data_IF_624896101935
#
_entry.id   IF_624896101935
#
_cell.length_a   1.000
_cell.length_b   1.000
_cell.length_c   1.000
_cell.angle_alpha   90.00
_cell.angle_beta   90.00
_cell.angle_gamma   90.00
#
_symmetry.space_group_name_H-M   'P 1'
#
loop_
_entity.id
_entity.type
_entity.pdbx_description
1 polymer ?
#
# COMPACT_ATOMS: atom_id res chain seq x y z
N UNK A 1 1.08 -2.73 -61.45
CA UNK A 1 2.13 -3.54 -60.66
C UNK A 1 3.02 -3.07 -59.69
N UNK A 2 2.57 -2.74 -58.16
CA UNK A 2 2.79 -1.99 -57.18
C UNK A 2 3.80 -2.72 -56.46
N UNK A 3 5.36 -2.41 -56.30
CA UNK A 3 6.22 -2.81 -55.92
C UNK A 3 5.39 -2.74 -53.80
N UNK A 4 5.68 -3.97 -53.35
CA UNK A 4 5.72 -4.05 -51.90
C UNK A 4 7.28 -3.27 -50.72
N UNK A 5 6.94 -2.67 -49.92
CA UNK A 5 8.27 -2.33 -49.58
C UNK A 5 8.42 -3.37 -48.50
N UNK A 6 9.84 -3.92 -48.40
CA UNK A 6 10.56 -5.18 -47.99
C UNK A 6 10.71 -4.23 -46.45
N UNK A 7 9.99 -5.43 -45.63
CA UNK A 7 10.29 -5.11 -44.68
C UNK A 7 11.91 -5.68 -43.65
N UNK A 8 12.49 -4.23 -43.29
CA UNK A 8 13.62 -4.07 -42.55
C UNK A 8 13.60 -4.87 -41.25
N UNK A 9 14.08 -6.08 -41.04
CA UNK A 9 14.88 -6.75 -40.19
C UNK A 9 15.12 -5.65 -39.15
N UNK A 10 14.53 -5.24 -37.85
CA UNK A 10 14.93 -4.90 -36.59
C UNK A 10 15.88 -5.89 -36.05
N UNK A 11 17.40 -5.52 -35.67
CA UNK A 11 18.03 -5.85 -35.27
C UNK A 11 17.31 -6.02 -33.92
N UNK A 12 17.76 -7.34 -32.76
CA UNK A 12 17.68 -7.50 -31.56
C UNK A 12 18.56 -6.70 -30.82
N UNK A 13 17.99 -6.11 -29.75
CA UNK A 13 18.65 -4.58 -28.91
C UNK A 13 19.76 -6.11 -27.99
N UNK A 14 20.92 -5.81 -28.08
CA UNK A 14 21.81 -6.34 -27.80
C UNK A 14 21.68 -6.89 -26.01
N UNK A 15 21.88 -7.83 -25.61
CA UNK A 15 21.43 -7.97 -23.84
C UNK A 15 22.73 -6.54 -22.93
N UNK A 16 22.86 -5.07 -22.92
CA UNK A 16 22.70 -4.49 -22.19
C UNK A 16 23.75 -5.13 -21.15
N UNK A 17 25.27 -5.29 -20.96
CA UNK A 17 26.00 -5.76 -19.15
C UNK A 17 25.32 -4.85 -18.10
N UNK A 18 24.71 -6.55 -17.40
CA UNK A 18 24.49 -6.25 -15.85
C UNK A 18 25.45 -5.22 -15.62
N UNK A 19 25.22 -3.40 -15.22
CA UNK A 19 25.77 -2.86 -13.64
C UNK A 19 25.23 -3.32 -13.06
N UNK A 20 26.81 -3.24 -11.59
CA UNK A 20 26.17 -3.05 -10.15
C UNK A 20 24.52 -2.43 -9.69
N UNK A 21 23.97 -3.07 -9.34
CA UNK A 21 23.29 -2.37 -8.36
C UNK A 21 23.02 -1.12 -8.24
N UNK A 22 22.34 -0.03 -8.44
CA UNK A 22 22.47 1.22 -7.70
C UNK A 22 22.08 1.37 -6.36
N UNK A 23 23.07 2.20 -5.93
CA UNK A 23 23.22 2.62 -3.85
C UNK A 23 21.47 2.93 -3.76
N UNK A 24 20.56 3.19 -4.41
CA UNK A 24 19.31 3.76 -4.79
C UNK A 24 18.44 2.56 -4.41
N UNK A 25 18.48 1.29 -5.02
CA UNK A 25 17.95 0.29 -4.97
C UNK A 25 17.82 -0.30 -3.64
N UNK A 26 19.80 -0.88 -3.34
CA UNK A 26 19.22 -1.29 -2.28
C UNK A 26 18.78 -0.75 -0.93
N UNK A 27 18.89 1.08 -1.02
CA UNK A 27 18.19 1.49 0.33
C UNK A 27 16.51 1.23 -0.21
N UNK A 28 15.82 1.25 -1.18
CA UNK A 28 14.49 0.51 -1.38
C UNK A 28 14.40 -0.78 -0.94
N UNK A 29 15.11 -1.75 -1.14
CA UNK A 29 15.13 -3.08 -0.59
C UNK A 29 14.92 -3.09 0.64
N UNK A 30 16.10 -1.88 1.57
CA UNK A 30 16.13 -2.26 3.00
C UNK A 30 14.89 -1.90 3.56
N UNK A 31 14.15 -0.62 3.08
CA UNK A 31 13.15 -0.01 3.47
C UNK A 31 12.21 -1.25 4.01
N UNK A 32 11.74 -1.83 2.51
CA UNK A 32 10.98 -2.99 2.43
C UNK A 32 10.87 -4.01 3.63
N UNK A 33 12.62 -4.69 3.51
CA UNK A 33 12.77 -5.15 4.78
C UNK A 33 12.26 -4.88 6.11
N UNK A 34 12.42 -3.80 6.39
CA UNK A 34 11.60 -3.01 7.81
C UNK A 34 10.88 -3.39 7.72
N UNK A 35 9.87 -2.94 6.63
CA UNK A 35 8.66 -3.17 6.72
C UNK A 35 8.10 -4.67 6.92
N UNK A 36 8.35 -5.46 6.23
CA UNK A 36 8.34 -7.02 6.34
C UNK A 36 8.62 -7.26 7.91
N UNK A 37 10.02 -6.91 8.51
CA UNK A 37 10.04 -7.25 9.58
C UNK A 37 8.50 -6.45 10.92
N UNK A 38 8.61 -5.07 10.76
CA UNK A 38 7.20 -4.72 11.47
C UNK A 38 6.44 -5.61 11.54
N UNK A 39 5.59 -5.88 10.05
CA UNK A 39 4.33 -6.28 9.63
C UNK A 39 4.05 -7.43 10.60
N UNK A 40 5.63 -8.67 10.11
CA UNK A 40 5.23 -9.85 10.50
C UNK A 40 5.41 -9.56 12.34
N UNK A 41 5.87 -8.68 13.01
CA UNK A 41 5.85 -8.67 14.22
C UNK A 41 4.14 -8.11 14.50
N UNK A 42 3.53 -7.26 14.16
CA UNK A 42 2.65 -7.17 14.41
C UNK A 42 1.57 -8.18 13.99
N UNK A 43 1.49 -9.02 13.19
CA UNK A 43 0.83 -10.37 12.75
C UNK A 43 0.97 -11.42 14.16
N UNK A 44 2.41 -11.02 14.24
CA UNK A 44 2.50 -11.99 15.47
C UNK A 44 1.98 -11.46 16.81
N UNK A 45 1.52 -10.31 17.04
CA UNK A 45 0.94 -9.80 18.22
C UNK A 45 -0.28 -10.12 18.01
N UNK A 46 -0.91 -10.05 16.48
CA UNK A 46 -2.24 -10.19 16.77
C UNK A 46 -2.65 -11.74 16.47
N UNK A 47 -2.17 -12.46 16.32
CA UNK A 47 -2.67 -13.93 16.64
C UNK A 47 -2.18 -14.46 14.82
N UNK A 48 -2.02 -13.33 14.15
CA UNK A 48 -2.44 -13.89 12.75
C UNK A 48 -1.14 -15.13 11.63
N UNK A 49 -0.35 -15.78 12.74
CA UNK A 49 0.30 -16.85 12.55
C UNK A 49 -0.21 -18.09 13.02
N UNK A 50 -1.13 -18.09 13.89
CA UNK A 50 -1.83 -19.16 14.59
C UNK A 50 -2.82 -19.40 13.90
N UNK A 51 -3.37 -21.02 14.27
CA UNK A 51 -4.73 -21.39 13.43
C UNK A 51 -5.57 -20.76 14.23
N UNK A 52 -5.64 -20.58 15.06
CA UNK A 52 -6.38 -19.32 16.26
C UNK A 52 -6.63 -17.71 15.92
N UNK A 53 -6.44 -17.35 14.60
CA UNK A 53 -7.07 -16.02 14.73
C UNK A 53 -8.20 -15.63 15.53
N UNK A 54 -7.80 -14.45 16.56
CA UNK A 54 -8.88 -14.30 17.34
C UNK A 54 -9.69 -13.80 16.02
N UNK A 55 -11.59 -13.95 16.59
CA UNK A 55 -12.27 -13.54 15.74
C UNK A 55 -12.50 -12.05 16.48
N UNK A 56 -11.40 -11.39 17.47
CA UNK A 56 -11.28 -10.18 17.91
C UNK A 56 -10.58 -9.28 16.45
N UNK A 57 -9.37 -10.09 15.73
CA UNK A 57 -8.60 -9.08 15.38
C UNK A 57 -8.13 -9.89 13.78
N UNK A 58 -9.07 -10.35 13.59
CA UNK A 58 -9.22 -11.05 11.79
C UNK A 58 -9.01 -9.92 10.82
N UNK A 59 -9.10 -8.63 11.34
CA UNK A 59 -9.61 -7.34 10.21
C UNK A 59 -8.43 -6.69 10.51
N UNK A 60 -7.47 -6.55 11.58
CA UNK A 60 -6.07 -5.93 11.95
C UNK A 60 -5.23 -7.28 11.01
N UNK A 61 -5.57 -8.51 11.40
CA UNK A 61 -4.50 -9.64 10.18
C UNK A 61 -4.37 -9.06 8.87
N UNK A 62 -5.58 -8.86 8.00
CA UNK A 62 -5.83 -8.70 6.87
C UNK A 62 -4.81 -7.39 6.55
N UNK A 63 -4.74 -6.23 7.53
CA UNK A 63 -4.17 -5.29 6.88
C UNK A 63 -2.84 -5.61 6.76
N UNK A 64 -2.19 -6.18 8.09
CA UNK A 64 -0.69 -6.54 8.24
C UNK A 64 -0.63 -7.98 7.25
N UNK A 65 -1.37 -8.72 6.83
CA UNK A 65 -0.71 -9.30 5.78
C UNK A 65 -0.68 -8.36 4.14
N UNK A 66 -1.39 -7.78 4.05
CA UNK A 66 -1.13 -7.34 2.47
C UNK A 66 0.38 -6.03 2.62
N UNK A 67 0.53 -5.70 4.41
CA UNK A 67 2.04 -4.58 4.58
C UNK A 67 3.03 -5.71 3.94
N UNK A 68 2.52 -6.96 4.48
CA UNK A 68 3.41 -7.71 4.55
C UNK A 68 3.92 -8.61 3.39
N UNK A 69 2.89 -9.11 2.20
CA UNK A 69 3.17 -9.06 1.70
C UNK A 69 3.39 -8.05 0.13
N UNK A 70 3.41 -6.83 0.45
CA UNK A 70 4.00 -5.77 -0.39
C UNK A 70 4.93 -5.77 -0.24
N UNK A 71 5.69 -5.69 0.86
CA UNK A 71 7.36 -5.88 1.59
C UNK A 71 7.61 -6.97 0.85
N UNK A 72 7.56 -7.75 1.08
CA UNK A 72 8.08 -9.08 0.28
C UNK A 72 8.41 -8.46 -1.54
N UNK A 73 7.66 -8.36 -2.16
CA UNK A 73 7.43 -8.17 -3.29
C UNK A 73 8.47 -7.05 -3.27
N UNK A 74 8.31 -5.59 -2.44
CA UNK A 74 9.40 -5.11 -2.80
C UNK A 74 10.93 -5.64 -2.78
N UNK A 75 11.49 -6.20 -1.29
CA UNK A 75 12.73 -6.82 -1.05
C UNK A 75 13.04 -7.13 -2.41
N UNK A 76 12.02 -8.44 -3.41
CA UNK A 76 13.05 -9.26 -4.53
C UNK A 76 12.82 -7.95 -5.58
N UNK A 77 11.86 -7.31 -5.59
CA UNK A 77 11.87 -6.41 -7.02
C UNK A 77 12.90 -5.34 -6.80
N UNK A 78 13.57 -4.54 -5.39
CA UNK A 78 14.73 -4.33 -5.75
C UNK A 78 15.95 -4.53 -4.61
N UNK A 79 15.94 -5.44 -4.62
CA UNK A 79 16.83 -6.93 -4.02
C UNK A 79 17.78 -7.26 -5.49
N UNK A 80 16.81 -8.11 -5.77
CA UNK A 80 17.07 -8.51 -6.99
C UNK A 80 17.11 -7.81 -8.94
N UNK A 81 18.70 -7.35 -9.33
CA UNK A 81 18.62 -7.19 -10.78
C UNK A 81 17.95 -7.56 -11.85
N UNK A 82 17.79 -9.17 -12.06
CA UNK A 82 17.40 -9.60 -13.08
C UNK A 82 15.84 -10.06 -12.93
N UNK A 83 15.43 -9.96 -11.91
CA UNK A 83 13.82 -10.15 -12.05
C UNK A 83 13.02 -8.97 -11.51
N UNK A 84 13.88 -7.99 -10.99
CA UNK A 84 13.61 -6.85 -10.34
C UNK A 84 12.34 -5.95 -11.37
N UNK A 85 12.80 -5.59 -12.97
CA UNK A 85 11.66 -5.06 -13.38
C UNK A 85 10.46 -5.64 -13.83
N UNK A 86 10.43 -7.21 -13.80
CA UNK A 86 9.23 -8.16 -14.13
C UNK A 86 8.09 -7.58 -12.79
N UNK A 87 8.30 -7.26 -11.78
CA UNK A 87 7.71 -7.01 -10.67
C UNK A 87 7.10 -5.86 -10.34
N UNK A 88 7.69 -5.46 -11.05
CA UNK A 88 6.84 -3.52 -10.95
C UNK A 88 5.72 -3.32 -11.13
N UNK A 89 4.85 -3.88 -12.10
CA UNK A 89 3.23 -3.82 -11.87
C UNK A 89 2.61 -4.39 -10.76
N UNK A 90 3.01 -5.60 -10.30
CA UNK A 90 2.88 -6.28 -8.94
C UNK A 90 3.17 -5.61 -7.60
N UNK A 91 4.19 -4.71 -7.78
CA UNK A 91 4.69 -3.81 -6.43
C UNK A 91 3.54 -2.30 -7.02
N UNK A 92 3.29 -1.70 -8.12
CA UNK A 92 2.37 -0.90 -7.99
C UNK A 92 1.45 -1.11 -7.81
N UNK A 93 0.45 -2.34 -7.80
CA UNK A 93 -0.70 -2.62 -8.02
C UNK A 93 -0.78 -3.04 -6.32
N UNK A 94 0.28 -3.53 -5.79
CA UNK A 94 0.32 -3.52 -3.86
C UNK A 94 0.16 -2.63 -2.97
N UNK A 95 1.14 -1.81 -3.49
CA UNK A 95 1.15 -0.30 -2.87
C UNK A 95 -0.23 0.09 -2.77
N UNK A 96 -0.88 0.35 -4.00
CA UNK A 96 -2.31 0.50 -4.15
C UNK A 96 -3.33 0.13 -2.82
N UNK A 97 -2.90 -1.55 -2.95
CA UNK A 97 -4.32 -2.17 -2.38
C UNK A 97 -4.00 -2.27 -0.72
N UNK A 98 -2.78 -1.78 -0.61
CA UNK A 98 -2.14 -1.59 0.91
C UNK A 98 -2.97 -0.11 1.31
N UNK A 99 -2.92 0.51 0.24
CA UNK A 99 -3.90 1.79 1.10
C UNK A 99 -4.96 1.73 0.91
N UNK A 100 -6.03 0.92 -0.01
CA UNK A 100 -7.15 1.14 -0.29
C UNK A 100 -8.12 -0.27 0.31
N UNK A 101 -7.31 -0.93 0.86
CA UNK A 101 -7.55 -2.20 1.61
C UNK A 101 -7.19 -2.41 2.59
N UNK A 102 -5.97 -2.49 2.78
CA UNK A 102 -5.46 -2.55 4.50
C UNK A 102 -5.92 -0.99 5.19
N UNK A 103 -6.22 -0.04 5.29
CA UNK A 103 -6.19 0.92 5.97
C UNK A 103 -7.86 0.35 6.22
N UNK A 104 -8.67 0.25 5.33
CA UNK A 104 -10.09 0.47 5.38
C UNK A 104 -10.26 -0.95 6.40
N UNK A 105 -9.47 -2.29 6.42
CA UNK A 105 -9.58 -3.26 7.41
C UNK A 105 -8.91 -3.25 8.54
N UNK A 106 -8.05 -2.28 8.93
CA UNK A 106 -7.73 -1.26 10.22
C UNK A 106 -8.81 -0.55 10.88
N UNK A 107 -9.35 0.14 10.06
CA UNK A 107 -10.72 1.37 10.83
C UNK A 107 -11.48 0.41 11.05
N UNK A 108 -11.72 -0.62 10.19
CA UNK A 108 -12.94 -1.40 11.03
C UNK A 108 -12.57 -1.95 12.18
N UNK A 109 -11.50 -2.86 11.98
CA UNK A 109 -10.83 -3.45 13.16
C UNK A 109 -11.03 -2.64 14.63
N UNK A 110 -10.94 -1.00 14.90
CA UNK A 110 -10.59 -0.18 15.48
C UNK A 110 -12.31 -0.31 15.86
N UNK A 111 -13.05 -0.14 15.20
CA UNK A 111 -14.72 0.35 15.07
C UNK A 111 -14.89 -1.11 15.99
N UNK A 112 -14.72 -2.04 15.65
CA UNK A 112 -15.21 -3.52 16.06
C UNK A 112 -14.61 -3.40 17.67
N UNK A 113 -13.14 -3.17 17.95
CA UNK A 113 -12.63 -3.12 19.19
C UNK A 113 -13.20 -1.80 19.92
N UNK A 114 -13.61 -0.65 19.47
CA UNK A 114 -14.40 -0.02 20.59
C UNK A 114 -16.02 0.20 20.59
N UNK A 115 -16.82 -1.25 20.26
CA UNK A 115 -18.05 -1.68 20.29
C UNK A 115 -18.87 -1.02 19.45
N UNK A 116 -18.60 -0.56 18.47
CA UNK A 116 -19.43 -0.04 17.28
C UNK A 116 -19.94 -1.20 16.34
N UNK A 117 -21.74 -0.52 15.82
CA UNK A 117 -22.11 -1.73 15.37
C UNK A 117 -21.48 -2.59 14.37
N UNK A 118 -21.15 -3.96 14.01
CA UNK A 118 -20.65 -4.53 12.90
C UNK A 118 -20.60 -3.44 11.48
N UNK A 119 -21.62 -3.50 11.28
CA UNK A 119 -21.90 -2.90 10.17
C UNK A 119 -21.34 -1.62 9.67
N UNK A 120 -21.12 -0.95 10.90
CA UNK A 120 -20.37 0.11 10.41
C UNK A 120 -19.13 -0.05 10.42
N UNK A 121 -18.23 -0.48 10.95
CA UNK A 121 -16.76 -1.44 10.22
C UNK A 121 -17.22 -2.11 8.86
N UNK A 122 -17.76 -3.34 8.84
CA UNK A 122 -18.10 -3.32 7.67
C UNK A 122 -17.98 -2.56 6.41
N UNK A 123 -18.90 -1.45 6.54
CA UNK A 123 -19.19 -0.29 5.74
C UNK A 123 -17.73 0.33 4.97
N UNK A 124 -16.40 0.33 5.68
CA UNK A 124 -15.58 0.85 5.50
C UNK A 124 -14.66 -0.15 4.74
N UNK A 125 -14.81 -1.65 4.75
CA UNK A 125 -14.25 -2.62 3.87
C UNK A 125 -15.19 -1.97 2.90
N UNK A 126 -16.22 -2.07 2.54
CA UNK A 126 -16.84 -2.12 0.99
C UNK A 126 -16.23 -1.20 0.58
N UNK A 127 -16.37 0.07 1.15
CA UNK A 127 -16.00 1.31 0.86
C UNK A 127 -14.48 1.06 -0.25
N UNK A 128 -13.36 0.59 0.65
CA UNK A 128 -12.14 -0.38 0.22
C UNK A 128 -11.98 -1.25 -1.38
N UNK A 129 -13.10 -1.82 -0.90
CA UNK A 129 -13.58 -2.57 -2.52
C UNK A 129 -14.16 -2.05 -3.29
N UNK A 130 -15.15 -1.12 -3.28
CA UNK A 130 -15.76 -0.62 -4.32
C UNK A 130 -14.39 0.25 -4.98
N UNK A 131 -13.71 0.89 -3.94
CA UNK A 131 -12.83 2.03 -4.81
C UNK A 131 -11.72 0.97 -5.74
N UNK A 132 -11.75 -0.34 -5.64
CA UNK A 132 -10.94 -1.51 -6.31
C UNK A 132 -11.88 -1.56 -7.35
N UNK A 133 -12.60 -2.00 -7.12
CA UNK A 133 -13.55 -2.10 -8.68
C UNK A 133 -14.07 -0.90 -9.44
N UNK A 134 -14.06 0.26 -9.07
CA UNK A 134 -14.64 1.29 -9.34
C UNK A 134 -12.75 1.32 -10.33
N UNK A 135 -11.57 1.54 -9.46
CA UNK A 135 -10.24 2.01 -10.16
C UNK A 135 -10.19 0.53 -11.51
N UNK A 136 -10.69 -0.45 -11.63
CA UNK A 136 -10.11 -1.49 -12.42
C UNK A 136 -11.28 -0.84 -13.96
N UNK A 137 -12.65 -1.05 -12.84
CA UNK A 137 -13.30 -0.34 -14.20
C UNK A 137 -12.67 0.86 -15.10
N UNK A 138 -12.43 1.83 -14.17
CA UNK A 138 -11.91 3.00 -15.38
C UNK A 138 -11.11 2.60 -16.09
N UNK A 139 -9.55 1.49 -15.58
CA UNK A 139 -8.63 1.14 -16.21
C UNK A 139 -9.25 0.83 -17.60
N UNK A 140 -10.05 -0.22 -17.42
CA UNK A 140 -10.81 -0.95 -18.87
C UNK A 140 -11.67 0.14 -19.45
N UNK A 141 -12.89 0.76 -18.80
CA UNK A 141 -13.45 1.96 -19.99
C UNK A 141 -12.75 2.71 -19.89
N UNK A 142 -11.60 3.79 -19.92
CA UNK A 142 -10.87 4.79 -20.09
C UNK A 142 -9.54 4.83 -20.69
N UNK A 143 -9.47 3.55 -21.09
CA UNK A 143 -8.14 3.25 -22.03
C UNK A 143 -7.50 3.89 -23.11
N UNK A 144 -8.71 4.82 -23.51
CA UNK A 144 -8.39 5.26 -24.71
C UNK A 144 -8.85 6.82 -24.89
N UNK A 145 -9.61 7.34 -23.90
CA UNK A 145 -9.60 8.73 -23.55
C UNK A 145 -8.55 9.92 -22.54
N UNK A 146 -8.69 10.78 -22.59
CA UNK A 146 -7.55 11.98 -22.06
C UNK A 146 -7.48 11.77 -20.88
N UNK A 147 -6.14 11.38 -20.58
CA UNK A 147 -5.76 10.40 -19.53
C UNK A 147 -4.99 11.54 -17.84
N UNK A 148 -5.94 12.50 -18.53
CA UNK A 148 -5.77 13.85 -17.33
C UNK A 148 -7.08 13.85 -16.47
N UNK A 149 -8.48 13.58 -16.67
CA UNK A 149 -9.52 13.46 -16.11
C UNK A 149 -9.92 12.60 -14.91
N UNK A 150 -9.69 11.73 -15.60
CA UNK A 150 -9.15 9.88 -15.64
C UNK A 150 -8.23 9.83 -13.86
N UNK A 151 -6.79 10.29 -14.58
CA UNK A 151 -6.39 9.97 -13.22
C UNK A 151 -6.73 11.18 -11.97
N UNK A 152 -7.12 12.33 -12.44
CA UNK A 152 -7.70 13.22 -11.17
C UNK A 152 -8.59 12.51 -10.67
N UNK A 153 -9.50 11.99 -11.02
CA UNK A 153 -11.11 10.81 -10.34
C UNK A 153 -10.21 10.25 -9.49
N UNK A 154 -9.42 9.39 -10.16
CA UNK A 154 -8.95 8.01 -9.47
C UNK A 154 -8.32 8.85 -8.11
N UNK A 155 -6.90 9.52 -8.51
CA UNK A 155 -6.53 9.98 -7.33
C UNK A 155 -7.51 10.90 -6.10
N UNK A 156 -8.60 11.31 -6.23
CA UNK A 156 -9.50 12.17 -5.64
C UNK A 156 -10.08 11.15 -4.84
N UNK A 157 -10.80 9.92 -5.35
CA UNK A 157 -11.69 8.64 -4.76
C UNK A 157 -10.49 8.01 -3.45
N UNK A 158 -9.14 7.92 -4.02
CA UNK A 158 -8.16 7.53 -3.44
C UNK A 158 -7.82 7.99 -1.91
N UNK A 159 -7.72 9.25 -2.39
CA UNK A 159 -7.33 10.04 -1.20
C UNK A 159 -9.13 10.53 -0.20
N UNK A 160 -10.13 10.40 -0.40
CA UNK A 160 -11.33 10.80 -0.14
C UNK A 160 -11.07 9.63 1.00
N UNK A 161 -11.23 8.14 0.14
CA UNK A 161 -11.64 6.90 0.65
C UNK A 161 -10.30 6.99 2.15
N UNK A 162 -9.28 7.19 1.83
CA UNK A 162 -8.07 7.19 2.88
C UNK A 162 -8.57 8.40 4.08
N UNK A 163 -8.54 9.57 3.59
CA UNK A 163 -9.40 10.74 4.72
C UNK A 163 -10.66 10.17 5.49
N UNK A 164 -11.23 9.40 5.17
CA UNK A 164 -12.57 9.36 5.80
C UNK A 164 -12.38 8.14 6.94
N UNK A 165 -11.24 7.37 6.25
CA UNK A 165 -10.52 6.07 7.07
C UNK A 165 -9.57 6.62 7.98
N UNK A 166 -9.01 7.71 8.00
CA UNK A 166 -8.18 8.19 9.48
C UNK A 166 -8.68 9.18 9.93
N UNK A 167 -9.46 9.83 9.08
CA UNK A 167 -10.67 10.94 9.86
C UNK A 167 -11.48 9.70 11.35
N UNK A 168 -11.98 8.71 11.08
CA UNK A 168 -12.46 7.74 11.79
C UNK A 168 -11.62 7.66 13.01
N UNK A 169 -10.25 6.82 12.41
CA UNK A 169 -9.21 5.65 13.50
C UNK A 169 -8.92 6.94 14.08
N UNK A 170 -8.77 8.60 14.18
CA UNK A 170 -8.58 9.71 14.83
C UNK A 170 -9.31 10.00 15.56
N UNK A 171 -11.09 10.00 15.56
CA UNK A 171 -11.82 10.49 16.08
C UNK A 171 -12.52 9.15 16.91
N UNK A 172 -11.92 7.87 16.94
CA UNK A 172 -12.52 6.98 17.56
C UNK A 172 -11.41 6.55 18.62
N UNK A 173 -10.45 6.65 18.51
CA UNK A 173 -8.90 6.50 19.31
C UNK A 173 -8.91 7.39 20.53
N UNK A 174 -9.31 9.02 19.63
CA UNK A 174 -8.99 10.12 20.50
C UNK A 174 -9.83 10.61 21.63
N UNK A 175 -11.44 9.73 21.47
CA UNK A 175 -12.89 9.76 22.05
C UNK A 175 -12.41 8.57 23.31
N UNK A 176 -11.63 7.65 23.12
CA UNK A 176 -11.22 6.51 23.99
C UNK A 176 -9.99 6.82 24.44
N UNK A 177 -9.41 7.82 24.13
CA UNK A 177 -7.78 8.32 24.94
C UNK A 177 -6.84 7.65 24.41
N UNK A 178 -6.76 6.58 23.46
CA UNK A 178 -5.90 5.86 22.85
C UNK A 178 -5.02 6.82 21.64
N UNK A 179 -3.83 6.95 22.27
CA UNK A 179 -3.21 8.06 21.38
C UNK A 179 -2.43 7.47 20.61
N UNK A 180 -1.87 5.67 20.96
CA UNK A 180 -1.37 4.63 19.60
C UNK A 180 -1.74 5.19 18.57
N UNK A 181 -4.01 4.58 18.55
CA UNK A 181 -4.33 5.28 17.58
C UNK A 181 -4.07 5.99 16.70
N UNK A 182 -4.41 7.68 17.49
CA UNK A 182 -3.68 8.87 16.79
C UNK A 182 -2.68 9.11 16.08
N UNK A 183 -1.45 8.48 16.68
CA UNK A 183 -0.49 8.49 16.39
C UNK A 183 -0.15 7.61 15.18
N UNK A 184 -0.86 6.47 15.09
CA UNK A 184 -0.41 5.56 13.79
C UNK A 184 -1.03 6.14 12.64
N UNK A 185 -2.28 6.96 12.75
CA UNK A 185 -3.06 7.27 11.49
C UNK A 185 -2.49 8.78 11.13
N UNK A 186 -1.66 9.91 12.00
CA UNK A 186 -0.96 11.09 11.97
C UNK A 186 0.16 10.07 10.86
N UNK A 187 0.79 9.30 11.19
CA UNK A 187 1.97 8.74 10.41
C UNK A 187 1.69 8.30 9.22
N UNK A 188 0.20 7.79 8.94
CA UNK A 188 -0.10 7.20 7.74
C UNK A 188 -0.67 8.84 6.33
N UNK A 189 -1.28 9.76 7.76
CA UNK A 189 -1.74 11.02 6.68
C UNK A 189 -0.19 11.93 6.22
N UNK A 190 0.68 11.88 6.98
CA UNK A 190 1.78 12.72 6.66
C UNK A 190 2.15 12.68 5.36
N UNK A 191 2.76 10.99 5.25
CA UNK A 191 3.74 11.07 4.00
C UNK A 191 2.55 10.78 2.78
N UNK A 192 1.61 10.51 3.32
CA UNK A 192 0.63 10.34 1.68
C UNK A 192 0.47 11.08 0.98
N UNK A 193 -0.50 12.56 1.95
CA UNK A 193 -0.68 13.72 1.26
C UNK A 193 0.45 14.45 1.00
N UNK A 194 1.91 14.47 1.87
CA UNK A 194 2.72 15.78 1.52
C UNK A 194 3.85 15.21 0.67
N UNK A 195 3.93 14.31 0.65
CA UNK A 195 5.36 13.16 -0.18
C UNK A 195 4.88 12.43 -1.74
N UNK A 196 3.82 12.32 -1.08
CA UNK A 196 2.83 11.42 -2.45
C UNK A 196 4.12 10.02 -2.97
N UNK A 197 3.37 9.34 -4.37
CA UNK A 197 4.01 8.11 -4.01
C UNK A 197 5.54 7.99 -5.21
N UNK A 198 5.53 9.05 -5.94
CA UNK A 198 6.42 10.06 -6.79
C UNK A 198 7.41 11.15 -6.62
N UNK A 199 8.77 10.29 -7.31
CA UNK A 199 9.63 11.78 -7.09
C UNK A 199 10.85 11.65 -5.83
N UNK A 200 11.15 12.45 -5.62
CA UNK A 200 12.05 12.33 -4.44
C UNK A 200 11.99 13.50 -3.50
N UNK A 201 11.96 13.22 -2.22
CA UNK A 201 11.98 14.51 -1.00
C UNK A 201 13.08 14.49 -0.06
N UNK A 202 13.30 15.44 0.04
CA UNK A 202 15.08 15.69 0.61
C UNK A 202 15.86 15.12 0.23
N UNK A 203 16.02 14.32 -1.64
CA UNK A 203 17.06 13.39 -1.74
C UNK A 203 16.76 12.03 -1.63
N UNK A 204 15.44 11.92 -0.81
CA UNK A 204 15.21 10.28 -0.81
C UNK A 204 14.19 9.89 -1.58
N UNK A 205 14.27 8.85 -2.35
CA UNK A 205 13.07 8.65 -2.94
C UNK A 205 11.98 8.34 -2.44
N UNK A 206 10.40 8.98 -2.72
CA UNK A 206 9.37 8.86 -2.04
C UNK A 206 8.80 7.46 -1.42
N UNK A 207 8.78 6.55 -2.35
CA UNK A 207 8.67 5.26 -2.12
C UNK A 207 9.50 4.54 -0.81
N UNK A 208 10.80 4.99 -0.86
CA UNK A 208 11.53 4.95 0.61
C UNK A 208 10.32 5.50 2.16
N UNK A 209 9.96 6.51 1.68
CA UNK A 209 9.14 7.62 2.70
C UNK A 209 7.99 6.64 2.69
N UNK A 210 7.27 6.28 1.81
CA UNK A 210 5.93 5.34 2.48
C UNK A 210 6.18 4.06 2.59
N UNK A 211 7.29 3.60 2.34
CA UNK A 211 7.39 2.32 2.95
C UNK A 211 7.95 2.22 4.82
N UNK A 212 8.41 3.29 4.60
CA UNK A 212 8.96 3.69 6.25
C UNK A 212 7.87 3.89 7.21
N UNK A 213 7.01 5.08 6.43
CA UNK A 213 5.53 4.81 6.82
C UNK A 213 5.06 3.99 7.31
N UNK A 214 4.66 3.16 6.65
CA UNK A 214 3.79 1.66 6.85
C UNK A 214 4.89 0.94 8.17
N UNK A 215 5.60 1.39 8.50
CA UNK A 215 6.47 0.76 9.06
C UNK A 215 6.41 0.66 10.42
N UNK A 216 6.28 2.34 10.42
CA UNK A 216 6.04 3.44 12.13
C UNK A 216 4.46 3.25 12.39
N UNK A 217 3.38 2.95 11.02
CA UNK A 217 2.22 2.76 11.58
C UNK A 217 2.06 1.61 11.99
N UNK A 218 2.88 0.62 11.61
CA UNK A 218 2.63 -1.18 12.23
C UNK A 218 2.75 -0.45 13.68
N UNK A 219 3.81 -0.21 13.81
CA UNK A 219 4.54 -0.17 15.34
C UNK A 219 3.72 0.76 16.32
N UNK A 220 2.77 1.99 16.00
CA UNK A 220 1.95 2.54 16.67
C UNK A 220 0.33 1.52 16.35
N UNK A 221 0.06 1.40 15.22
CA UNK A 221 -0.88 0.00 15.24
C UNK A 221 -1.05 -1.08 15.93
N UNK A 222 -0.10 -1.84 15.94
CA UNK A 222 0.05 -3.23 17.10
C UNK A 222 -0.46 -2.65 18.49
N UNK A 223 0.46 -0.99 18.97
CA UNK A 223 -0.26 -0.45 20.26
C UNK A 223 -1.38 -0.14 20.50
N UNK A 224 -1.99 0.23 19.65
CA UNK A 224 -3.35 0.88 19.60
C UNK A 224 -4.10 -0.33 19.59
N UNK A 225 -4.18 -1.50 19.55
CA UNK A 225 -4.99 -2.78 19.00
C UNK A 225 -4.53 -2.82 20.53
N UNK A 226 -3.59 -3.48 21.17
CA UNK A 226 -3.60 -4.00 22.53
C UNK A 226 -3.51 -3.02 23.82
N UNK A 227 -3.89 -1.57 23.63
CA UNK A 227 -4.58 -0.80 24.85
C UNK A 227 -5.79 -0.90 24.67
#
# INVERSE_FOLDING_TARGET
MYSRPRRQNRASPSKEKEGPLSPTRFATAFANLLLAATSAYALRQTGGFGLQASPATWASTVTFSFFLFHAIIGIIRFGNPQYGDALRSAYENTTFWCVVIALPFFSAQISIMYSLPTGFGLSFIFLGFATVGLHYVSRIYLNGKNNGEARWAESFRVKFVVSINLFTIVALCYVNLNFYGVAASLSFLHNFFFTGLTGTVFNIPAVDLFVYQLAFFNLFAVKALLD
#
